data_IF_128337442519
#
_entry.id   IF_128337442519
#
_cell.length_a   1.000
_cell.length_b   1.000
_cell.length_c   1.000
_cell.angle_alpha   90.00
_cell.angle_beta   90.00
_cell.angle_gamma   90.00
#
_symmetry.space_group_name_H-M   'P 1'
#
loop_
_entity.id
_entity.type
_entity.pdbx_description
1 polymer ?
#
# COMPACT_ATOMS: atom_id res chain seq x y z
N UNK A 1 5.44 10.81 -29.87
CA UNK A 1 4.69 10.14 -28.77
C UNK A 1 5.30 9.84 -27.70
N UNK A 2 5.75 9.89 -26.75
CA UNK A 2 6.42 8.83 -25.41
C UNK A 2 5.38 7.68 -25.05
N UNK A 3 5.70 7.35 -24.16
CA UNK A 3 5.44 5.80 -23.65
C UNK A 3 4.38 6.51 -22.15
N UNK A 4 4.60 7.51 -21.69
CA UNK A 4 4.18 8.78 -20.81
C UNK A 4 2.66 9.67 -21.72
N UNK A 5 2.73 9.75 -22.84
CA UNK A 5 1.94 10.69 -23.49
C UNK A 5 0.88 9.84 -24.07
N UNK A 6 1.37 8.59 -24.57
CA UNK A 6 0.63 7.41 -24.77
C UNK A 6 -0.34 6.93 -23.80
N UNK A 7 0.13 6.91 -22.71
CA UNK A 7 -0.45 6.18 -21.62
C UNK A 7 -1.27 7.74 -20.68
N UNK A 8 -1.32 8.66 -21.28
CA UNK A 8 -2.06 10.23 -20.51
C UNK A 8 -3.52 10.11 -21.54
N UNK A 9 -3.04 9.93 -22.86
CA UNK A 9 -3.83 10.14 -23.71
C UNK A 9 -5.12 8.95 -23.65
N UNK A 10 -4.79 8.07 -23.29
CA UNK A 10 -5.43 6.29 -23.03
C UNK A 10 -6.27 6.45 -22.02
N UNK A 11 -5.83 7.32 -20.58
CA UNK A 11 -6.39 7.33 -19.24
C UNK A 11 -7.28 8.37 -18.73
N UNK A 12 -6.93 9.86 -20.29
CA UNK A 12 -7.54 11.06 -20.20
C UNK A 12 -9.00 10.42 -21.09
N UNK A 13 -9.14 9.39 -22.00
CA UNK A 13 -10.16 8.80 -22.44
C UNK A 13 -11.11 7.91 -22.07
N UNK A 14 -10.53 7.09 -21.36
CA UNK A 14 -11.50 6.20 -20.12
C UNK A 14 -12.03 7.15 -19.02
N UNK A 15 -11.37 8.34 -18.69
CA UNK A 15 -11.83 9.35 -17.80
C UNK A 15 -13.14 9.85 -18.31
N UNK A 16 -12.95 10.55 -19.97
CA UNK A 16 -13.95 10.96 -20.37
C UNK A 16 -15.18 10.22 -20.34
N UNK A 17 -14.71 8.73 -20.69
CA UNK A 17 -16.11 7.47 -20.42
C UNK A 17 -16.87 7.14 -19.27
N UNK A 18 -16.15 7.86 -18.21
CA UNK A 18 -16.69 7.59 -16.70
C UNK A 18 -15.82 6.52 -16.15
N UNK A 19 -14.56 6.07 -16.53
CA UNK A 19 -14.43 5.28 -16.26
C UNK A 19 -13.06 5.64 -15.08
N UNK A 20 -12.84 5.04 -13.97
CA UNK A 20 -12.12 4.93 -13.46
C UNK A 20 -10.78 4.17 -13.11
N UNK A 21 -9.58 4.81 -13.52
CA UNK A 21 -8.61 4.39 -13.75
C UNK A 21 -7.50 4.12 -12.80
N UNK A 22 -7.19 3.20 -12.29
CA UNK A 22 -5.73 2.73 -11.09
C UNK A 22 -4.65 2.31 -11.67
N UNK A 23 -3.73 3.17 -11.75
CA UNK A 23 -2.33 2.87 -12.18
C UNK A 23 -1.74 1.62 -11.14
N UNK A 24 -1.52 0.59 -11.98
CA UNK A 24 -0.88 -0.52 -10.88
C UNK A 24 0.63 -0.30 -11.19
N UNK A 25 1.12 -0.20 -10.11
CA UNK A 25 2.70 0.05 -9.80
C UNK A 25 3.47 -1.70 -9.76
N UNK A 26 3.50 -2.67 -11.07
CA UNK A 26 3.46 -3.65 -11.48
C UNK A 26 4.93 -4.24 -10.84
N UNK A 27 5.93 -3.98 -11.40
CA UNK A 27 7.26 -4.49 -10.86
C UNK A 27 8.32 -3.23 -11.52
N UNK A 28 9.15 -3.48 -10.72
CA UNK A 28 10.65 -1.90 -10.81
C UNK A 28 11.51 -2.24 -12.15
N UNK A 29 11.21 -4.05 -13.01
CA UNK A 29 12.33 -4.19 -14.05
C UNK A 29 10.76 -4.01 -14.83
N UNK A 30 10.65 -3.94 -16.44
CA UNK A 30 10.11 -4.35 -17.53
C UNK A 30 10.07 -5.58 -17.83
N UNK A 31 9.65 -6.12 -17.15
CA UNK A 31 9.27 -7.80 -17.27
C UNK A 31 7.85 -8.38 -16.80
N UNK A 32 7.39 -10.18 -16.60
CA UNK A 32 6.64 -10.79 -16.67
C UNK A 32 6.83 -10.65 -15.17
N UNK A 33 5.73 -10.36 -13.92
CA UNK A 33 5.49 -11.38 -12.80
C UNK A 33 4.65 -12.32 -12.73
N UNK A 34 4.77 -13.29 -11.64
CA UNK A 34 5.45 -12.66 -10.35
C UNK A 34 5.60 -13.90 -9.60
N UNK A 35 7.02 -14.73 -9.70
CA UNK A 35 7.39 -15.59 -9.40
C UNK A 35 8.60 -15.22 -8.44
N UNK A 36 8.82 -16.21 -7.05
CA UNK A 36 9.65 -15.70 -6.00
C UNK A 36 11.41 -15.43 -6.40
N UNK A 37 11.43 -15.91 -7.49
CA UNK A 37 13.06 -15.79 -7.83
C UNK A 37 13.12 -14.31 -8.84
N UNK A 38 11.91 -13.32 -8.91
CA UNK A 38 11.75 -12.71 -9.51
C UNK A 38 12.85 -11.21 -9.07
N UNK A 39 13.66 -11.68 -8.25
CA UNK A 39 14.35 -10.00 -7.29
C UNK A 39 14.09 -9.38 -7.55
N UNK A 40 13.05 -8.92 -7.41
CA UNK A 40 12.29 -7.02 -7.22
C UNK A 40 10.71 -7.66 -6.34
N UNK A 41 10.48 -8.34 -6.74
CA UNK A 41 9.41 -8.66 -5.08
C UNK A 41 9.06 -8.17 -4.09
N UNK A 42 9.79 -7.99 -3.44
CA UNK A 42 10.24 -7.37 -2.31
C UNK A 42 10.98 -6.68 -1.95
N UNK A 43 10.73 -5.57 -0.84
CA UNK A 43 12.18 -5.06 -0.16
C UNK A 43 13.41 -5.29 0.36
N UNK A 44 14.45 -5.10 -0.18
CA UNK A 44 15.71 -5.61 -0.08
C UNK A 44 15.88 -7.29 -1.11
N UNK A 45 15.25 -7.26 -2.56
CA UNK A 45 15.48 -7.68 -3.17
C UNK A 45 16.44 -7.16 -4.31
N UNK A 46 17.71 -7.74 -5.10
CA UNK A 46 19.05 -6.93 -5.57
C UNK A 46 18.53 -5.92 -6.64
N UNK A 47 16.87 -6.25 -7.22
CA UNK A 47 16.44 -5.30 -8.41
C UNK A 47 15.17 -4.27 -8.30
N UNK A 48 15.48 -4.50 -6.42
CA UNK A 48 14.08 -3.37 -5.51
C UNK A 48 14.67 -2.27 -5.22
N UNK A 49 14.82 -0.74 -5.10
CA UNK A 49 15.51 0.34 -4.63
C UNK A 49 14.05 0.74 -4.15
N UNK A 50 14.05 0.76 -2.77
CA UNK A 50 13.16 1.42 -2.08
C UNK A 50 12.88 2.89 -2.21
N UNK A 51 14.12 3.68 -2.43
CA UNK A 51 14.42 5.33 -2.73
C UNK A 51 13.74 5.45 -3.85
N UNK A 52 14.21 4.55 -5.18
CA UNK A 52 13.72 4.90 -6.74
C UNK A 52 12.16 4.54 -6.71
N UNK A 53 11.49 3.66 -5.85
CA UNK A 53 10.16 2.99 -5.84
C UNK A 53 9.20 4.40 -5.38
N UNK A 54 10.00 5.21 -3.83
CA UNK A 54 9.20 5.97 -3.58
C UNK A 54 9.04 7.00 -4.79
N UNK A 55 10.17 7.69 -4.89
CA UNK A 55 10.17 8.76 -6.14
C UNK A 55 9.60 8.39 -7.39
N UNK A 56 9.44 7.43 -8.23
CA UNK A 56 8.40 6.76 -9.02
C UNK A 56 6.84 6.95 -8.75
N UNK A 57 6.60 6.24 -7.39
CA UNK A 57 5.29 6.86 -7.14
C UNK A 57 4.89 8.23 -6.83
N UNK A 58 5.91 8.76 -6.06
CA UNK A 58 5.39 10.68 -6.24
C UNK A 58 5.13 11.10 -7.50
N UNK A 59 6.06 10.54 -8.89
CA UNK A 59 6.50 11.30 -9.96
C UNK A 59 4.92 10.57 -10.11
N UNK A 60 4.45 9.95 -10.32
CA UNK A 60 2.65 9.15 -11.19
C UNK A 60 1.82 9.83 -10.41
N UNK A 61 1.81 10.12 -8.87
CA UNK A 61 0.51 10.35 -8.47
C UNK A 61 0.99 12.27 -8.38
N UNK A 62 1.98 12.59 -8.86
CA UNK A 62 1.36 14.12 -9.74
C UNK A 62 1.16 14.20 -10.69
N UNK A 63 0.82 12.92 -11.52
CA UNK A 63 0.37 12.93 -13.24
C UNK A 63 -0.83 12.78 -13.10
N UNK A 64 -1.20 11.62 -12.04
CA UNK A 64 -2.67 10.98 -12.40
C UNK A 64 -3.01 10.92 -10.86
N UNK A 65 -4.43 9.93 -11.15
CA UNK A 65 -5.39 10.73 -9.92
C UNK A 65 -5.69 9.07 -9.11
N UNK A 66 -5.01 8.21 -9.42
CA UNK A 66 -4.67 7.19 -8.55
C UNK A 66 -3.55 6.31 -9.09
N UNK A 67 -3.08 5.51 -7.92
CA UNK A 67 -1.90 4.62 -7.79
C UNK A 67 -2.15 3.75 -6.94
N UNK A 68 -1.56 2.08 -7.32
CA UNK A 68 -1.39 0.85 -6.30
C UNK A 68 0.12 1.81 -5.50
N UNK A 69 0.42 1.47 -4.82
CA UNK A 69 2.10 1.31 -4.14
C UNK A 69 3.01 0.07 -4.85
N UNK A 70 2.54 -1.17 -4.50
CA UNK A 70 3.23 -2.14 -5.44
C UNK A 70 2.21 -3.51 -5.60
N UNK A 71 2.56 -3.97 -6.78
CA UNK A 71 1.60 -5.54 -6.58
C UNK A 71 2.47 -6.03 -6.18
N UNK A 72 1.66 -7.35 -5.49
CA UNK A 72 1.78 -8.53 -4.92
C UNK A 72 3.26 -8.05 -3.84
N UNK A 73 3.51 -7.23 -2.95
CA UNK A 73 4.70 -6.82 -2.51
C UNK A 73 5.37 -8.84 -1.50
N UNK A 74 5.77 -9.45 -2.37
CA UNK A 74 6.01 -10.77 -1.97
C UNK A 74 7.48 -11.28 -2.63
N UNK A 75 8.43 -11.72 -1.61
CA UNK A 75 9.18 -12.47 -2.56
C UNK A 75 10.19 -13.44 -1.24
N UNK A 76 10.92 -14.02 -1.84
CA UNK A 76 12.04 -14.68 -1.06
C UNK A 76 12.77 -14.04 0.04
N UNK A 77 12.88 -12.56 0.56
CA UNK A 77 13.31 -11.71 1.46
C UNK A 77 12.25 -10.84 2.13
N UNK A 78 10.80 -11.52 1.75
CA UNK A 78 9.76 -10.79 3.04
C UNK A 78 9.86 -10.98 4.12
N UNK A 79 9.70 -10.20 4.69
CA UNK A 79 9.64 -9.76 6.54
C UNK A 79 8.34 -8.53 6.48
N UNK A 80 8.34 -8.56 7.65
CA UNK A 80 7.32 -7.72 8.34
C UNK A 80 7.91 -6.60 9.06
N UNK A 81 9.23 -6.32 9.03
CA UNK A 81 10.37 -5.18 9.43
C UNK A 81 10.17 -4.48 8.43
N UNK A 82 10.35 -4.81 7.20
CA UNK A 82 10.60 -3.81 5.89
C UNK A 82 9.08 -3.62 5.45
N UNK A 83 8.27 -4.19 5.63
CA UNK A 83 7.21 -3.48 5.02
C UNK A 83 6.11 -2.69 5.85
N UNK A 84 6.57 -2.65 7.37
CA UNK A 84 5.99 -1.79 7.82
C UNK A 84 6.74 -0.09 7.89
N UNK A 85 8.10 -0.64 7.70
CA UNK A 85 9.01 0.59 7.23
C UNK A 85 8.55 1.45 6.20
N UNK A 86 8.57 0.53 4.92
CA UNK A 86 8.79 1.27 3.64
C UNK A 86 6.95 1.87 3.10
N UNK A 87 5.99 1.15 3.47
CA UNK A 87 5.00 0.73 2.82
C UNK A 87 3.84 2.10 3.44
N UNK A 88 4.48 2.14 4.72
CA UNK A 88 3.72 4.22 5.08
C UNK A 88 4.43 4.79 4.79
N UNK A 89 5.76 5.03 4.30
CA UNK A 89 6.69 5.90 4.06
C UNK A 89 5.89 6.17 1.95
N UNK A 90 6.17 5.13 1.51
CA UNK A 90 5.44 5.45 0.21
C UNK A 90 3.53 5.74 0.22
N UNK A 91 3.23 5.49 1.02
CA UNK A 91 1.24 6.13 1.08
C UNK A 91 1.67 7.42 1.52
N UNK A 92 2.24 7.74 2.75
CA UNK A 92 2.64 9.07 3.05
C UNK A 92 3.55 10.17 1.75
N UNK A 93 4.20 9.99 1.46
CA UNK A 93 4.68 10.36 0.22
C UNK A 93 3.78 10.59 -1.06
N UNK A 94 3.22 9.62 -1.39
CA UNK A 94 1.95 10.23 -2.21
C UNK A 94 0.85 10.73 -1.63
N UNK A 95 0.91 10.55 -0.35
CA UNK A 95 -0.47 11.08 0.52
C UNK A 95 -0.38 13.18 0.91
N UNK A 96 0.77 12.97 0.75
CA UNK A 96 1.73 14.98 1.19
C UNK A 96 2.17 15.40 0.55
N UNK A 97 2.48 14.71 -1.26
CA UNK A 97 2.86 15.72 -1.74
C UNK A 97 1.98 16.64 -2.91
N UNK A 98 1.32 17.11 -2.12
CA UNK A 98 0.06 18.06 -2.90
C UNK A 98 -1.29 18.32 -2.58
N UNK A 99 -1.58 19.38 -2.86
CA UNK A 99 -3.05 19.99 -3.19
C UNK A 99 -4.47 19.37 -2.87
N UNK A 100 -4.10 17.90 -3.71
CA UNK A 100 -5.18 16.95 -4.26
C UNK A 100 -4.75 15.82 -3.97
N UNK A 101 -5.03 15.01 -2.56
CA UNK A 101 -4.79 13.42 -2.60
C UNK A 101 -5.43 12.25 -3.25
N UNK A 102 -4.34 11.53 -3.65
CA UNK A 102 -5.21 10.75 -4.52
C UNK A 102 -4.90 9.57 -3.80
N UNK A 103 -5.94 8.85 -3.89
CA UNK A 103 -6.68 6.99 -3.82
C UNK A 103 -5.73 6.30 -3.53
N UNK A 104 -4.97 5.74 -2.29
CA UNK A 104 -4.03 4.49 -2.57
C UNK A 104 -4.70 3.35 -2.32
N UNK A 105 -4.15 2.58 -3.30
CA UNK A 105 -4.63 1.24 -3.48
C UNK A 105 -3.21 0.71 -2.75
N UNK A 106 -3.53 -0.35 -2.25
CA UNK A 106 -2.17 -1.44 -1.62
C UNK A 106 -2.99 -2.89 -1.98
N UNK A 107 -2.12 -3.98 -2.68
CA UNK A 107 -2.29 -5.18 -3.03
C UNK A 107 -1.68 -5.95 -1.75
N UNK A 108 -2.26 -6.91 -2.24
CA UNK A 108 -1.50 -8.17 -1.50
C UNK A 108 0.06 -8.20 -0.78
N UNK A 109 0.37 -8.72 0.35
CA UNK A 109 1.44 -9.38 0.71
C UNK A 109 1.68 -10.84 1.28
N UNK A 110 2.50 -11.12 0.46
CA UNK A 110 2.95 -12.79 0.62
C UNK A 110 2.45 -13.68 -0.61
N UNK A 111 2.75 -14.55 -0.82
CA UNK A 111 2.21 -15.80 -1.88
C UNK A 111 1.15 -16.25 -1.13
N UNK A 112 0.76 -16.44 0.00
CA UNK A 112 0.11 -16.89 0.74
C UNK A 112 -0.64 -16.68 1.79
N UNK A 113 -2.24 -16.46 1.62
CA UNK A 113 -2.64 -15.65 2.58
C UNK A 113 -3.77 -16.37 3.48
N UNK A 114 -3.57 -17.37 3.54
CA UNK A 114 -4.21 -18.69 4.61
C UNK A 114 -3.87 -18.03 6.27
N UNK A 115 -3.03 -17.14 6.37
CA UNK A 115 -2.92 -16.97 7.79
C UNK A 115 -2.13 -18.10 8.37
N UNK A 116 -1.36 -18.87 7.41
CA UNK A 116 -0.14 -19.86 7.96
C UNK A 116 1.19 -18.99 8.38
N UNK A 117 1.27 -18.17 8.30
CA UNK A 117 2.79 -17.29 8.84
C UNK A 117 2.09 -16.10 9.71
N UNK A 118 3.37 -15.34 10.37
CA UNK A 118 2.81 -14.08 11.18
C UNK A 118 2.77 -12.86 10.44
N UNK A 119 3.09 -13.14 9.65
CA UNK A 119 3.16 -11.80 8.25
C UNK A 119 1.37 -11.74 7.50
N UNK A 120 1.32 -12.77 6.92
CA UNK A 120 -0.18 -12.95 6.75
C UNK A 120 -1.28 -12.62 8.00
N UNK A 121 -1.08 -13.21 8.96
CA UNK A 121 -1.92 -12.69 10.55
C UNK A 121 -2.15 -11.44 10.46
N UNK A 122 -0.99 -10.74 10.36
CA UNK A 122 -0.44 -9.39 11.07
C UNK A 122 -0.86 -8.12 9.77
N UNK A 123 -0.78 -8.68 8.60
CA UNK A 123 -0.78 -7.71 7.63
C UNK A 123 -2.12 -6.86 7.98
N UNK A 124 -3.23 -7.29 7.63
CA UNK A 124 -4.73 -6.83 7.41
C UNK A 124 -4.74 -5.50 8.83
N UNK A 125 -4.44 -6.32 9.92
CA UNK A 125 -4.85 -5.89 11.03
C UNK A 125 -3.87 -4.16 11.32
N UNK A 126 -2.73 -4.62 11.08
CA UNK A 126 -1.55 -3.30 11.17
C UNK A 126 -2.27 -2.21 9.63
N UNK A 127 -2.18 -2.79 8.86
CA UNK A 127 -2.53 -1.72 7.66
C UNK A 127 -3.63 -1.42 7.27
N UNK A 128 -4.70 -1.58 8.39
CA UNK A 128 -5.84 -0.50 8.64
C UNK A 128 -5.24 0.27 9.94
N UNK A 129 -4.68 -0.46 10.94
CA UNK A 129 -3.83 0.51 12.02
C UNK A 129 -3.05 1.97 11.22
N UNK A 130 -2.00 1.48 10.18
CA UNK A 130 -1.87 2.45 9.55
C UNK A 130 -2.31 3.24 9.04
N UNK A 131 -3.26 2.68 7.90
CA UNK A 131 -4.15 3.72 6.90
C UNK A 131 -4.94 4.34 8.26
N UNK A 132 -5.64 4.20 9.41
CA UNK A 132 -5.99 5.02 10.24
C UNK A 132 -5.48 6.30 10.78
N UNK A 133 -4.01 5.51 11.28
CA UNK A 133 -3.04 6.68 11.80
C UNK A 133 -2.51 8.12 10.74
N UNK A 134 -2.22 7.25 9.01
CA UNK A 134 -2.02 8.32 8.62
C UNK A 134 -3.27 9.08 7.84
N UNK A 135 -4.67 9.03 8.21
CA UNK A 135 -5.88 9.72 8.45
C UNK A 135 -6.12 10.35 9.33
N UNK A 136 -6.06 9.92 10.37
CA UNK A 136 -6.10 10.72 11.22
C UNK A 136 -5.33 12.00 12.24
N UNK A 137 -4.17 12.01 11.12
CA UNK A 137 -3.46 13.28 11.28
C UNK A 137 -4.11 14.68 10.44
N UNK A 138 -5.04 13.95 9.64
CA UNK A 138 -6.04 14.99 9.10
C UNK A 138 -7.24 14.23 9.57
N UNK A 139 -8.20 15.07 10.75
CA UNK A 139 -9.90 15.02 11.23
C UNK A 139 -10.23 14.04 10.72
N UNK A 140 -10.32 12.58 10.45
CA UNK A 140 -10.94 11.70 9.95
C UNK A 140 -12.11 11.44 11.26
N UNK A 141 -13.43 11.67 10.92
CA UNK A 141 -14.54 11.56 11.68
C UNK A 141 -14.77 10.00 11.45
N UNK A 142 -14.15 9.52 12.96
CA UNK A 142 -14.36 8.14 12.42
C UNK A 142 -16.06 7.22 13.42
N UNK A 143 -16.95 8.31 13.22
CA UNK A 143 -18.36 8.48 12.88
C UNK A 143 -18.74 8.05 11.41
N UNK A 144 -18.46 8.00 10.35
CA UNK A 144 -18.86 7.16 9.16
C UNK A 144 -17.89 6.12 8.82
N UNK A 145 -16.91 5.56 9.44
CA UNK A 145 -16.82 4.03 9.22
C UNK A 145 -17.21 3.69 10.09
N UNK A 146 -18.68 3.34 9.75
CA UNK A 146 -19.88 2.47 10.77
C UNK A 146 -19.50 1.46 11.71
N UNK A 147 -19.53 1.41 12.62
CA UNK A 147 -19.07 1.05 14.01
C UNK A 147 -18.99 -0.61 13.63
N UNK A 148 -20.09 -0.93 12.87
CA UNK A 148 -20.15 -2.39 12.86
C UNK A 148 -19.42 -3.37 11.95
N UNK A 149 -18.68 -2.55 11.26
CA UNK A 149 -17.69 -3.47 10.19
C UNK A 149 -16.17 -3.33 10.98
N UNK A 150 -15.66 -2.45 11.76
CA UNK A 150 -15.06 -2.87 12.53
C UNK A 150 -15.25 -3.96 13.70
N UNK A 151 -15.94 -3.68 13.89
CA UNK A 151 -16.28 -4.62 15.37
C UNK A 151 -16.45 -6.21 15.19
N UNK A 152 -16.67 -6.43 13.87
CA UNK A 152 -17.04 -8.13 13.21
C UNK A 152 -15.28 -8.51 12.80
N UNK A 153 -14.35 -7.53 12.63
CA UNK A 153 -13.67 -8.00 12.37
C UNK A 153 -12.27 -7.93 13.67
N UNK A 154 -12.68 -7.55 14.32
CA UNK A 154 -12.49 -7.57 16.31
C UNK A 154 -12.27 -8.86 17.02
N UNK A 155 -14.10 -9.52 16.30
CA UNK A 155 -14.42 -10.44 17.39
C UNK A 155 -13.50 -12.29 16.44
N UNK A 156 -13.32 -11.69 15.86
CA UNK A 156 -12.38 -13.08 14.90
C UNK A 156 -11.03 -13.43 15.37
N UNK A 157 -10.30 -12.55 16.04
CA UNK A 157 -8.90 -12.44 16.26
C UNK A 157 -8.07 -11.76 17.20
N UNK A 158 -8.51 -10.66 18.17
CA UNK A 158 -7.99 -9.86 19.28
C UNK A 158 -8.17 -10.95 20.38
N UNK A 159 -6.90 -11.26 20.76
CA UNK A 159 -6.49 -11.67 21.75
C UNK A 159 -6.04 -10.51 22.38
N UNK A 160 -6.97 -9.90 22.85
CA UNK A 160 -7.10 -8.98 24.60
C UNK A 160 -5.81 -7.87 24.97
N UNK A 161 -5.85 -6.74 23.92
CA UNK A 161 -5.32 -6.11 23.79
C UNK A 161 -5.79 -4.66 23.02
N UNK A 162 -6.32 -3.57 23.64
CA UNK A 162 -7.09 -2.66 22.81
C UNK A 162 -6.23 -1.98 21.74
N UNK A 163 -6.10 -1.73 20.55
CA UNK A 163 -5.63 -1.21 20.06
C UNK A 163 -4.52 0.15 20.39
N UNK A 164 -4.97 1.05 21.23
CA UNK A 164 -4.06 1.96 21.51
C UNK A 164 -2.81 1.45 22.26
N UNK A 165 -2.74 0.01 23.19
CA UNK A 165 -2.07 -0.26 23.82
C UNK A 165 -0.91 -1.03 22.41
N UNK A 166 -1.07 -1.31 21.73
CA UNK A 166 -0.20 -2.14 20.50
C UNK A 166 0.28 -0.91 20.05
N UNK A 167 0.12 0.42 19.95
CA UNK A 167 0.48 1.41 19.77
C UNK A 167 1.42 1.72 20.54
N UNK A 168 1.13 1.83 21.67
CA UNK A 168 2.23 2.44 22.68
C UNK A 168 3.53 1.53 22.66
N UNK A 169 3.11 0.44 22.56
CA UNK A 169 4.45 -0.73 22.67
C UNK A 169 5.77 -0.82 21.04
N UNK A 170 4.77 -0.12 20.28
CA UNK A 170 5.95 0.07 18.98
C UNK A 170 6.49 1.58 19.09
N UNK A 171 5.88 2.32 19.59
CA UNK A 171 6.65 3.83 19.91
C UNK A 171 7.81 3.79 20.87
N UNK A 172 8.06 2.82 21.35
CA UNK A 172 8.97 2.92 23.11
C UNK A 172 10.24 1.80 22.18
N UNK A 173 10.62 1.54 20.95
CA UNK A 173 11.59 0.57 20.68
C UNK A 173 12.36 1.59 19.63
#
# INVERSE_FOLDING_TARGET
>A
MTHVQAFKAIIDELGRQGLMVVIDNHVSNPKWCCAEEDRNGFFGDVDFYPLEWERGLVIIAQQFSSISLRNKLCGPRQNVFNWFKYVPIGASSVHNDGDQPVPLFLSEFGFDQTGRNEGDKLFINYFLTAAANITAAREVNLRELGSGALESMLAEGLDRKPLREIVAMVAEQ
#
